data_IF_606517685583
#
_entry.id   IF_606517685583
#
_cell.length_a   1.000
_cell.length_b   1.000
_cell.length_c   1.000
_cell.angle_alpha   90.00
_cell.angle_beta   90.00
_cell.angle_gamma   90.00
#
_symmetry.space_group_name_H-M   'P 1'
#
loop_
_entity.id
_entity.type
_entity.pdbx_description
1 polymer ?
#
# COMPACT_ATOMS: atom_id res chain seq x y z
N UNK A 1 -40.34 6.04 -6.80
CA UNK A 1 -39.19 5.78 -5.29
C UNK A 1 -40.04 4.74 -4.15
N UNK A 2 -41.49 4.66 -4.05
CA UNK A 2 -42.05 3.40 -2.97
C UNK A 2 -41.26 1.89 -3.63
N UNK A 3 -41.68 1.35 -5.29
CA UNK A 3 -41.59 0.26 -5.57
C UNK A 3 -39.82 0.14 -5.55
N UNK A 4 -39.00 1.09 -5.42
CA UNK A 4 -37.78 1.09 -5.60
C UNK A 4 -37.04 0.61 -4.18
N UNK A 5 -37.86 1.12 -3.55
CA UNK A 5 -37.29 1.10 -1.53
C UNK A 5 -37.61 -0.04 -1.23
N UNK A 6 -38.88 -0.83 -1.71
CA UNK A 6 -39.36 -2.03 -1.11
C UNK A 6 -38.34 -2.80 -1.84
N UNK A 7 -37.99 -2.76 -3.24
CA UNK A 7 -37.08 -3.42 -3.98
C UNK A 7 -35.68 -4.35 -3.57
N UNK A 8 -35.11 -3.01 -3.25
CA UNK A 8 -33.86 -2.89 -2.12
C UNK A 8 -33.60 -2.28 -0.78
N UNK A 9 -34.69 -3.08 -0.38
CA UNK A 9 -34.98 -3.00 1.28
C UNK A 9 -34.34 -1.81 1.94
N UNK A 10 -34.46 -0.79 1.45
CA UNK A 10 -33.86 0.88 1.87
C UNK A 10 -34.53 1.01 2.87
N UNK A 11 -33.80 1.52 3.78
CA UNK A 11 -34.32 2.14 5.31
C UNK A 11 -34.93 3.75 4.81
N UNK A 12 -35.76 4.13 5.79
CA UNK A 12 -36.37 5.52 5.90
C UNK A 12 -35.44 6.62 5.91
N UNK A 13 -33.97 6.41 6.23
CA UNK A 13 -33.06 7.19 6.22
C UNK A 13 -32.77 7.62 5.21
N UNK A 14 -32.03 6.37 4.84
CA UNK A 14 -31.50 6.62 2.86
C UNK A 14 -33.20 7.13 1.91
N UNK A 15 -34.20 6.30 1.73
CA UNK A 15 -35.10 7.09 1.59
C UNK A 15 -35.48 8.60 1.49
N UNK A 16 -35.60 9.11 2.46
CA UNK A 16 -35.81 10.42 2.68
C UNK A 16 -34.19 11.39 2.63
N UNK A 17 -33.04 10.83 2.31
CA UNK A 17 -32.17 11.30 1.40
C UNK A 17 -32.20 11.73 -0.09
N UNK A 18 -32.73 10.48 -1.05
CA UNK A 18 -33.33 10.49 -2.16
C UNK A 18 -34.12 11.28 -2.48
N UNK A 19 -35.39 11.56 -1.28
CA UNK A 19 -36.54 12.22 -1.90
C UNK A 19 -36.13 13.77 -1.46
N UNK A 20 -35.21 13.95 -0.76
CA UNK A 20 -34.08 15.25 -0.46
C UNK A 20 -33.63 15.88 -1.62
N UNK A 21 -33.28 14.99 -2.71
CA UNK A 21 -32.34 15.13 -3.61
C UNK A 21 -33.24 15.54 -4.94
N UNK A 22 -32.24 16.95 -5.76
CA UNK A 22 -32.87 17.29 -6.96
C UNK A 22 -33.37 16.20 -8.07
N UNK A 23 -34.95 16.45 -8.21
CA UNK A 23 -35.45 15.25 -9.62
C UNK A 23 -34.27 14.49 -10.52
N UNK A 24 -33.46 15.35 -11.24
CA UNK A 24 -32.20 14.86 -11.63
C UNK A 24 -31.58 13.91 -11.22
N UNK A 25 -30.94 14.29 -10.04
CA UNK A 25 -29.98 13.11 -9.39
C UNK A 25 -30.98 11.94 -9.05
N UNK A 26 -31.87 12.07 -9.01
CA UNK A 26 -33.35 11.29 -8.19
C UNK A 26 -33.13 10.48 -9.56
N UNK A 27 -33.29 10.73 -10.62
CA UNK A 27 -33.67 10.26 -11.58
C UNK A 27 -32.53 9.33 -12.45
N UNK A 28 -31.66 9.59 -11.93
CA UNK A 28 -30.12 9.50 -12.34
C UNK A 28 -29.72 7.72 -11.68
N UNK A 29 -30.00 8.33 -10.55
CA UNK A 29 -30.30 6.64 -8.98
C UNK A 29 -30.99 5.98 -9.36
N UNK A 30 -32.11 6.22 -9.81
CA UNK A 30 -33.33 5.51 -10.47
C UNK A 30 -33.07 4.57 -11.79
N UNK A 31 -32.10 4.72 -12.75
CA UNK A 31 -31.76 4.37 -13.94
C UNK A 31 -30.35 3.67 -13.37
N UNK A 32 -29.57 3.91 -12.76
CA UNK A 32 -28.06 3.48 -12.89
C UNK A 32 -27.51 2.78 -11.38
N UNK A 33 -28.41 3.03 -10.60
CA UNK A 33 -28.16 1.90 -8.99
C UNK A 33 -28.73 0.89 -9.38
N UNK A 34 -28.07 -0.28 -10.00
CA UNK A 34 -27.87 -1.86 -10.53
C UNK A 34 -26.92 -2.44 -9.38
N UNK A 35 -26.92 -2.46 -8.17
CA UNK A 35 -26.55 -2.90 -7.35
C UNK A 35 -26.19 -4.64 -7.35
N UNK A 36 -25.14 -5.30 -7.53
CA UNK A 36 -25.10 -6.63 -7.95
C UNK A 36 -25.93 -7.57 -6.52
N UNK A 37 -26.55 -8.43 -7.22
CA UNK A 37 -27.85 -9.04 -6.23
C UNK A 37 -26.89 -10.13 -5.28
N UNK A 38 -27.04 -9.50 -3.49
CA UNK A 38 -26.07 -10.52 -2.84
C UNK A 38 -27.21 -10.79 -2.06
N UNK A 39 -27.09 -11.99 -1.03
CA UNK A 39 -28.04 -12.87 -0.38
C UNK A 39 -29.33 -12.46 -0.37
N UNK A 40 -30.30 -12.84 0.12
CA UNK A 40 -31.93 -12.54 0.01
C UNK A 40 -31.84 -11.50 1.35
N UNK A 41 -32.11 -10.56 1.47
CA UNK A 41 -32.33 -9.52 2.49
C UNK A 41 -31.58 -8.87 3.33
N UNK A 42 -30.32 -8.58 1.85
CA UNK A 42 -29.43 -7.52 2.61
C UNK A 42 -30.15 -6.03 2.58
N UNK A 43 -30.00 -4.95 3.32
CA UNK A 43 -30.00 -3.31 3.16
C UNK A 43 -28.87 -2.97 2.33
N UNK A 44 -29.45 -2.44 1.29
CA UNK A 44 -29.04 -1.37 0.32
C UNK A 44 -28.91 -0.20 0.78
N UNK A 45 -29.49 0.45 2.00
CA UNK A 45 -29.25 1.51 2.70
C UNK A 45 -27.59 2.09 2.38
N UNK A 46 -26.52 1.97 2.81
CA UNK A 46 -25.43 1.84 2.85
C UNK A 46 -24.83 2.01 1.55
N UNK A 47 -24.68 1.34 0.45
CA UNK A 47 -24.66 1.21 -0.97
C UNK A 47 -25.12 2.73 -1.59
N UNK A 48 -26.82 2.68 -1.68
CA UNK A 48 -27.33 3.07 -1.86
C UNK A 48 -26.93 5.16 -1.61
N UNK A 49 -26.68 5.28 -0.34
CA UNK A 49 -26.45 6.57 0.14
C UNK A 49 -24.58 7.12 -0.64
N UNK A 50 -23.98 5.98 -0.73
CA UNK A 50 -22.52 6.21 -1.33
C UNK A 50 -22.65 6.58 -2.37
N UNK A 51 -23.55 5.84 -3.45
CA UNK A 51 -24.18 6.00 -4.42
C UNK A 51 -24.71 7.64 -4.73
N UNK A 52 -25.55 8.16 -3.94
CA UNK A 52 -26.47 9.07 -3.68
C UNK A 52 -25.60 10.66 -3.96
N UNK A 53 -24.43 10.30 -3.26
CA UNK A 53 -23.25 11.43 -2.59
C UNK A 53 -22.36 11.38 -3.70
N UNK A 54 -21.79 10.29 -4.62
CA UNK A 54 -21.36 9.98 -5.83
C UNK A 54 -21.87 11.11 -6.85
N UNK A 55 -23.26 10.99 -6.89
CA UNK A 55 -23.85 11.71 -8.17
C UNK A 55 -23.87 13.24 -7.68
N UNK A 56 -24.14 13.24 -6.40
CA UNK A 56 -24.70 14.48 -5.99
C UNK A 56 -23.28 15.65 -5.97
N UNK A 57 -22.39 15.44 -6.09
CA UNK A 57 -20.87 16.22 -6.53
C UNK A 57 -20.51 15.65 -7.23
N UNK A 58 -21.03 14.76 -8.61
CA UNK A 58 -20.56 14.91 -9.84
C UNK A 58 -21.65 15.96 -10.22
N UNK A 59 -22.56 16.09 -10.16
CA UNK A 59 -23.62 17.15 -10.38
C UNK A 59 -23.46 18.62 -10.17
N UNK A 60 -22.66 19.26 -9.03
CA UNK A 60 -22.36 20.31 -8.72
C UNK A 60 -21.22 20.66 -9.80
N UNK A 61 -20.10 19.79 -9.47
CA UNK A 61 -19.04 20.00 -10.52
C UNK A 61 -19.42 20.42 -12.09
N UNK A 62 -20.56 19.65 -12.48
CA UNK A 62 -20.42 19.78 -13.93
C UNK A 62 -21.39 21.09 -13.87
N UNK A 63 -22.39 21.85 -12.94
CA UNK A 63 -23.43 22.61 -12.55
C UNK A 63 -21.93 24.12 -12.89
N UNK A 64 -20.94 23.83 -11.68
CA UNK A 64 -19.79 25.19 -11.82
C UNK A 64 -19.04 25.20 -13.44
N UNK A 65 -18.50 24.06 -13.56
CA UNK A 65 -18.30 24.08 -14.76
C UNK A 65 -19.19 25.55 -16.32
N UNK A 66 -20.73 24.74 -16.35
CA UNK A 66 -20.83 25.78 -16.89
C UNK A 66 -20.81 27.57 -16.72
N UNK A 67 -20.81 27.80 -16.06
CA UNK A 67 -20.84 29.56 -15.61
C UNK A 67 -19.50 30.15 -15.87
N UNK A 68 -18.47 29.44 -16.07
CA UNK A 68 -17.20 30.42 -16.18
C UNK A 68 -16.23 30.14 -17.39
N UNK A 69 -17.01 30.61 -18.53
CA UNK A 69 -16.55 30.30 -20.08
C UNK A 69 -16.61 31.72 -20.89
N UNK A 70 -16.72 33.12 -20.35
CA UNK A 70 -16.78 34.47 -20.66
C UNK A 70 -16.12 35.38 -19.25
N UNK A 71 -14.49 35.23 -19.06
CA UNK A 71 -13.83 36.81 -18.34
C UNK A 71 -12.74 36.34 -18.20
N UNK A 72 -11.45 37.19 -19.11
CA UNK A 72 -10.23 37.37 -18.34
C UNK A 72 -9.18 37.02 -18.01
N UNK A 73 -8.23 36.22 -18.91
CA UNK A 73 -6.98 36.16 -18.72
C UNK A 73 -7.05 37.73 -17.58
N UNK A 74 -6.28 37.34 -16.44
CA UNK A 74 -4.96 37.75 -15.57
C UNK A 74 -5.29 37.54 -14.26
N UNK A 75 -3.96 37.08 -13.93
CA UNK A 75 -3.79 36.69 -12.37
C UNK A 75 -3.76 36.07 -11.47
N UNK A 76 -2.68 35.44 -11.07
CA UNK A 76 -2.59 35.41 -9.68
C UNK A 76 -2.69 34.61 -8.46
N UNK A 77 -2.65 33.33 -8.40
CA UNK A 77 -2.25 32.71 -7.07
C UNK A 77 -3.68 31.95 -6.78
N UNK A 78 -3.37 30.97 -6.21
CA UNK A 78 -3.67 30.38 -4.69
C UNK A 78 -3.28 28.87 -5.01
N UNK A 79 -2.54 28.40 -4.69
CA UNK A 79 -2.01 27.20 -4.28
C UNK A 79 -2.73 27.37 -2.42
N UNK A 80 -4.06 26.77 -2.30
CA UNK A 80 -4.15 26.81 -1.46
C UNK A 80 -3.47 25.62 -0.31
N UNK A 81 -2.93 26.07 0.47
CA UNK A 81 -2.28 25.22 1.64
C UNK A 81 -3.50 24.99 2.56
N UNK A 82 -4.33 23.60 2.44
CA UNK A 82 -5.35 23.43 3.42
C UNK A 82 -4.47 23.20 4.54
N UNK A 83 -4.58 24.02 4.91
CA UNK A 83 -4.01 24.10 6.53
C UNK A 83 -4.84 22.70 7.34
N UNK A 84 -4.21 21.39 7.20
CA UNK A 84 -4.02 20.64 8.45
C UNK A 84 -3.50 21.27 9.56
N UNK A 85 -4.41 21.74 10.34
CA UNK A 85 -4.41 22.27 11.96
C UNK A 85 -3.82 20.73 12.37
N UNK A 86 -2.68 20.70 12.70
CA UNK A 86 -1.43 20.01 13.53
C UNK A 86 -2.29 19.79 14.82
N UNK A 87 -3.22 18.70 15.04
CA UNK A 87 -4.02 18.17 16.38
C UNK A 87 -2.66 17.41 16.58
N UNK A 88 -1.60 18.49 17.58
CA UNK A 88 -0.15 17.64 18.54
C UNK A 88 -1.10 17.02 19.07
N UNK A 89 -1.67 15.83 18.93
CA UNK A 89 -2.40 15.08 20.09
C UNK A 89 -0.74 14.15 20.19
N UNK A 90 -0.12 14.67 21.08
CA UNK A 90 1.08 13.70 21.66
C UNK A 90 1.25 12.53 21.81
N UNK A 91 1.56 11.98 20.67
CA UNK A 91 1.33 10.22 20.80
C UNK A 91 2.94 9.88 20.80
N UNK A 92 3.62 10.04 21.91
CA UNK A 92 4.69 9.02 22.06
C UNK A 92 4.03 7.69 22.43
N UNK A 93 3.81 6.59 21.18
CA UNK A 93 3.18 5.19 21.19
C UNK A 93 4.41 5.14 21.95
N UNK A 94 3.75 4.01 22.94
CA UNK A 94 4.50 2.79 23.79
C UNK A 94 5.90 1.43 23.14
N UNK A 95 6.38 2.17 21.68
CA UNK A 95 7.21 0.75 21.14
C UNK A 95 8.83 2.00 21.49
N UNK A 96 9.45 1.56 22.27
CA UNK A 96 10.79 1.76 22.54
C UNK A 96 10.97 1.64 21.55
N UNK A 97 12.36 3.14 21.24
CA UNK A 97 12.76 3.51 20.30
C UNK A 97 14.02 2.84 19.45
N UNK A 98 14.09 1.60 20.18
CA UNK A 98 15.68 0.88 20.19
C UNK A 98 15.83 -0.45 18.80
N UNK A 99 14.79 0.22 17.65
CA UNK A 99 14.64 -0.87 16.50
C UNK A 99 15.94 -1.15 15.88
N UNK A 100 17.13 -0.63 16.24
CA UNK A 100 18.47 -0.33 15.61
C UNK A 100 19.09 -1.87 15.25
N UNK A 101 18.72 -2.83 16.41
CA UNK A 101 20.07 -4.06 16.26
C UNK A 101 18.60 -5.27 16.82
N UNK A 102 17.82 -5.63 16.19
CA UNK A 102 16.98 -6.81 16.81
C UNK A 102 17.19 -7.93 16.39
N UNK A 103 17.92 -8.73 17.32
CA UNK A 103 17.91 -10.37 16.29
C UNK A 103 16.95 -10.80 15.55
N UNK A 104 16.88 -11.75 15.16
CA UNK A 104 15.83 -12.54 14.39
C UNK A 104 14.76 -13.08 14.78
N UNK A 105 15.08 -13.73 16.21
CA UNK A 105 14.00 -13.88 17.22
C UNK A 105 12.86 -12.71 17.91
N UNK A 106 13.81 -11.69 17.89
CA UNK A 106 12.89 -10.93 18.50
C UNK A 106 12.07 -9.78 17.58
N UNK A 107 12.58 -10.02 16.43
CA UNK A 107 11.73 -9.27 14.88
C UNK A 107 10.50 -10.28 14.78
N UNK A 108 10.40 -11.70 15.41
CA UNK A 108 9.57 -12.62 15.07
C UNK A 108 8.16 -12.38 16.32
N UNK A 109 8.71 -12.10 17.22
CA UNK A 109 8.16 -11.50 18.89
C UNK A 109 7.00 -10.45 18.27
N UNK A 110 8.14 -9.47 17.74
CA UNK A 110 7.50 -8.16 17.71
C UNK A 110 5.98 -8.00 16.63
N UNK A 111 6.97 -9.09 16.03
CA UNK A 111 5.21 -9.18 14.83
C UNK A 111 4.07 -10.22 15.48
N UNK A 112 4.03 -10.96 16.17
CA UNK A 112 3.00 -11.56 17.16
C UNK A 112 2.34 -10.51 17.57
N UNK A 113 3.29 -10.19 18.67
CA UNK A 113 3.03 -8.82 19.49
C UNK A 113 1.72 -7.63 18.45
N UNK A 114 2.77 -7.27 17.23
CA UNK A 114 1.67 -6.64 16.45
C UNK A 114 0.21 -7.36 15.87
N UNK A 115 0.20 -8.27 15.24
CA UNK A 115 -0.58 -9.34 15.03
C UNK A 115 -1.64 -9.23 16.43
N UNK A 116 -1.63 -9.53 17.24
CA UNK A 116 -2.33 -9.27 18.92
C UNK A 116 -2.81 -8.22 19.10
N UNK A 117 -2.37 -7.16 18.80
CA UNK A 117 -2.70 -5.45 18.74
C UNK A 117 -3.24 -5.35 17.77
N UNK A 118 -3.39 -5.92 16.41
CA UNK A 118 -3.67 -5.19 15.06
C UNK A 118 -4.34 -6.67 14.50
N UNK A 119 -5.60 -7.06 14.60
CA UNK A 119 -6.21 -8.27 14.27
C UNK A 119 -6.06 -8.19 12.64
N UNK A 120 -5.67 -9.20 12.03
CA UNK A 120 -5.23 -9.23 11.11
C UNK A 120 -5.78 -10.50 10.22
N UNK A 121 -5.82 -10.84 8.90
CA UNK A 121 -6.13 -11.95 8.60
C UNK A 121 -4.84 -12.40 8.29
N UNK A 122 -4.53 -14.19 8.07
CA UNK A 122 -3.13 -14.79 7.42
C UNK A 122 -2.63 -14.10 6.69
N UNK A 123 -3.13 -13.53 5.24
CA UNK A 123 -2.69 -13.45 4.49
C UNK A 123 -1.91 -12.43 4.17
N UNK A 124 -2.29 -11.56 5.22
CA UNK A 124 -1.82 -9.97 5.63
C UNK A 124 -0.50 -10.32 6.17
N UNK A 125 -0.70 -11.24 6.92
CA UNK A 125 0.34 -11.32 8.30
C UNK A 125 1.59 -12.16 7.70
N UNK A 126 1.29 -12.69 6.93
CA UNK A 126 2.34 -13.69 5.54
C UNK A 126 2.89 -12.92 5.37
N UNK A 127 2.14 -11.87 4.90
CA UNK A 127 2.48 -11.11 3.14
C UNK A 127 3.57 -9.90 4.05
N UNK A 128 3.31 -9.41 5.35
CA UNK A 128 4.15 -8.64 6.53
C UNK A 128 5.20 -9.66 6.64
N UNK A 129 5.15 -10.50 7.38
CA UNK A 129 6.40 -11.65 7.74
C UNK A 129 7.53 -11.61 7.05
N UNK A 130 7.13 -12.02 5.45
CA UNK A 130 7.64 -12.10 4.30
C UNK A 130 8.68 -10.87 3.75
N UNK A 131 7.99 -9.30 4.15
CA UNK A 131 8.76 -8.46 3.89
C UNK A 131 10.16 -8.50 4.28
N UNK A 132 11.30 -7.69 3.54
CA UNK A 132 12.34 -7.61 4.11
C UNK A 132 12.35 -6.31 5.31
N UNK A 133 13.26 -7.24 6.32
CA UNK A 133 13.33 -6.49 7.72
C UNK A 133 13.16 -5.23 7.96
N UNK A 134 13.78 -4.03 7.14
CA UNK A 134 13.71 -2.72 6.86
C UNK A 134 12.30 -2.25 6.61
N UNK A 135 11.74 -3.10 6.23
CA UNK A 135 10.07 -2.99 6.01
C UNK A 135 9.22 -3.19 6.63
N UNK A 136 9.74 -4.73 7.45
CA UNK A 136 9.08 -4.45 9.11
C UNK A 136 9.27 -3.52 9.54
N UNK A 137 10.63 -3.47 10.05
CA UNK A 137 10.60 -2.22 11.04
C UNK A 137 9.65 -0.76 10.77
N UNK A 138 9.97 -0.33 9.22
CA UNK A 138 8.93 0.67 8.73
C UNK A 138 7.75 0.85 9.15
N UNK A 139 6.75 -0.53 9.22
CA UNK A 139 5.47 -1.22 9.05
C UNK A 139 5.40 -0.63 10.96
N UNK A 140 6.53 -1.57 11.64
CA UNK A 140 5.74 -1.69 13.04
C UNK A 140 6.47 -0.29 13.40
N UNK A 141 6.90 0.72 12.92
CA UNK A 141 7.08 1.80 13.50
C UNK A 141 5.87 3.25 13.60
N UNK A 142 5.60 3.10 12.05
CA UNK A 142 4.68 4.30 11.18
C UNK A 142 3.34 3.63 11.27
N UNK A 143 3.00 2.52 11.54
CA UNK A 143 1.50 2.03 11.27
C UNK A 143 0.62 3.06 12.29
N UNK A 144 -0.18 3.58 11.87
CA UNK A 144 -1.20 4.27 12.99
C UNK A 144 -2.76 4.19 12.20
N UNK A 145 -3.62 3.66 12.75
CA UNK A 145 -4.93 3.49 12.13
C UNK A 145 -5.80 4.66 12.65
N UNK A 146 -6.33 4.90 11.68
CA UNK A 146 -7.24 5.72 12.28
C UNK A 146 -8.68 5.39 12.72
N UNK A 147 -9.07 4.40 12.50
CA UNK A 147 -10.30 3.54 14.16
C UNK A 147 -9.39 2.13 14.46
N UNK A 148 -8.90 2.35 15.78
CA UNK A 148 -8.46 1.82 16.67
C UNK A 148 -9.43 0.50 16.79
N UNK A 149 -10.52 0.94 16.84
CA UNK A 149 -11.76 -0.22 17.18
C UNK A 149 -12.25 -1.43 15.83
N UNK A 150 -11.19 -1.26 14.58
CA UNK A 150 -11.77 -1.88 13.35
C UNK A 150 -11.19 -3.43 14.11
N UNK A 151 -12.32 -4.31 13.43
CA UNK A 151 -11.81 -5.65 13.98
C UNK A 151 -11.16 -6.41 12.67
N UNK A 152 -10.75 -5.55 11.03
CA UNK A 152 -9.78 -6.24 10.46
C UNK A 152 -9.49 -5.07 9.98
N UNK A 153 -8.15 -4.90 10.25
CA UNK A 153 -6.43 -3.98 9.29
C UNK A 153 -6.36 -4.79 8.75
N UNK A 154 -6.50 -6.19 7.91
CA UNK A 154 -5.87 -6.81 6.61
C UNK A 154 -5.26 -5.68 5.72
N UNK A 155 -6.32 -5.19 4.96
CA UNK A 155 -6.43 -4.11 4.09
C UNK A 155 -5.44 -3.44 4.35
N UNK A 156 -5.13 -2.37 5.59
CA UNK A 156 -4.57 -1.23 6.20
C UNK A 156 -3.40 -2.06 5.88
N UNK A 157 -2.92 -2.60 6.70
CA UNK A 157 -1.44 -3.40 7.02
C UNK A 157 -0.57 -3.65 5.36
N UNK A 158 -1.19 -4.21 5.23
CA UNK A 158 -1.05 -4.91 3.28
C UNK A 158 -0.89 -3.10 2.15
N UNK A 159 -2.06 -2.07 2.70
CA UNK A 159 -1.34 -0.87 1.84
C UNK A 159 0.08 -0.22 3.02
N UNK A 160 0.16 -0.22 4.06
CA UNK A 160 1.51 0.37 4.84
C UNK A 160 2.39 -0.53 3.79
N UNK A 161 2.63 -1.80 4.13
CA UNK A 161 4.00 -2.55 3.73
C UNK A 161 4.00 -2.28 2.04
N UNK A 162 3.19 -2.33 1.01
CA UNK A 162 3.32 -1.86 -0.01
C UNK A 162 4.06 -1.19 -0.40
N UNK A 163 3.35 0.40 0.23
CA UNK A 163 4.11 2.12 0.64
C UNK A 163 5.22 2.00 1.01
N UNK A 164 5.72 0.99 2.16
CA UNK A 164 7.07 1.17 2.48
C UNK A 164 7.80 0.56 1.96
N UNK A 165 7.54 -1.00 1.23
CA UNK A 165 8.51 -1.37 0.18
C UNK A 165 9.11 -0.20 -1.37
N UNK A 166 7.77 0.89 -1.62
CA UNK A 166 7.64 1.36 -2.42
C UNK A 166 8.85 2.83 -2.29
N UNK A 167 8.63 3.27 -0.61
CA UNK A 167 9.40 4.21 -0.20
C UNK A 167 10.84 3.64 0.51
N UNK A 168 11.09 2.32 0.87
CA UNK A 168 12.28 1.78 1.06
C UNK A 168 13.31 1.77 -0.06
N UNK A 169 14.34 2.52 -0.12
CA UNK A 169 15.70 2.11 -1.12
C UNK A 169 15.30 1.15 -1.53
N UNK A 170 15.60 0.90 -2.71
CA UNK A 170 16.18 -0.85 -3.06
C UNK A 170 17.13 -1.07 -2.16
N UNK A 171 17.03 -2.54 -1.72
CA UNK A 171 18.12 -2.42 -1.04
C UNK A 171 19.45 -2.98 -1.09
N UNK A 172 20.01 -1.93 -2.22
CA UNK A 172 21.25 -1.20 -2.98
C UNK A 172 22.28 -0.80 -1.90
N UNK A 173 22.45 -0.48 -0.95
CA UNK A 173 23.10 0.41 0.32
C UNK A 173 23.35 -0.70 1.16
N UNK A 174 22.60 -1.91 1.54
CA UNK A 174 22.70 -3.10 2.36
C UNK A 174 23.89 -4.07 1.80
N UNK A 175 24.69 -3.93 2.40
CA UNK A 175 25.93 -5.45 1.48
C UNK A 175 24.90 -6.59 1.97
N UNK A 176 24.53 -7.45 0.74
CA UNK A 176 24.34 -8.71 0.88
C UNK A 176 25.02 -9.48 1.88
N UNK A 177 24.55 -10.33 2.72
CA UNK A 177 24.74 -11.32 3.76
C UNK A 177 26.13 -12.04 2.84
N UNK A 178 27.41 -12.17 3.90
CA UNK A 178 28.35 -13.50 3.27
C UNK A 178 27.31 -14.82 2.74
N UNK A 179 26.42 -15.53 3.46
CA UNK A 179 25.49 -16.47 3.22
C UNK A 179 25.01 -16.53 1.96
N UNK A 180 24.76 -15.21 1.24
CA UNK A 180 23.95 -15.21 0.17
C UNK A 180 24.98 -14.94 -1.10
N UNK A 181 26.16 -14.49 -0.34
CA UNK A 181 27.27 -14.42 -1.40
C UNK A 181 27.85 -16.02 -2.04
N UNK A 182 27.94 -16.60 -0.67
CA UNK A 182 28.34 -17.62 -0.34
C UNK A 182 27.32 -19.24 -1.36
N UNK A 183 26.29 -18.62 -1.16
CA UNK A 183 25.30 -19.67 -2.13
C UNK A 183 25.32 -19.34 -3.43
N UNK A 184 25.68 -18.01 -3.96
CA UNK A 184 25.74 -17.38 -5.36
C UNK A 184 27.65 -18.30 -5.72
N UNK A 185 28.53 -18.26 -5.15
CA UNK A 185 29.45 -18.96 -5.43
C UNK A 185 29.21 -20.55 -5.36
N UNK A 186 28.83 -20.78 -5.05
CA UNK A 186 28.49 -22.71 -4.70
C UNK A 186 27.30 -22.69 -5.96
N UNK A 187 26.92 -21.75 -6.39
CA UNK A 187 25.60 -21.66 -7.73
C UNK A 187 26.21 -21.56 -9.11
N UNK A 188 27.24 -20.51 -8.94
CA UNK A 188 28.37 -20.00 -10.06
C UNK A 188 29.51 -20.54 -9.71
N UNK A 189 30.58 -21.42 -9.83
CA UNK A 189 31.55 -21.79 -9.56
C UNK A 189 32.88 -20.90 -10.28
N UNK A 190 33.32 -19.68 -9.42
CA UNK A 190 34.57 -18.79 -10.02
C UNK A 190 35.36 -19.07 -9.50
N UNK A 191 37.13 -18.31 -9.94
CA UNK A 191 38.26 -18.49 -9.63
C UNK A 191 38.43 -17.39 -8.37
N UNK A 192 38.91 -18.08 -7.32
CA UNK A 192 39.48 -16.69 -6.34
C UNK A 192 39.66 -15.22 -6.70
N UNK A 193 39.83 -15.34 -7.70
CA UNK A 193 40.17 -13.96 -8.11
C UNK A 193 39.15 -13.13 -8.57
N UNK A 194 37.95 -13.68 -9.14
CA UNK A 194 36.92 -13.19 -9.74
C UNK A 194 35.56 -12.93 -8.36
N UNK A 195 36.03 -13.80 -7.41
CA UNK A 195 35.33 -14.04 -6.29
C UNK A 195 36.17 -12.76 -5.15
N UNK A 196 36.91 -12.40 -5.49
CA UNK A 196 37.78 -11.29 -4.19
C UNK A 196 37.21 -9.99 -5.59
N UNK A 197 37.04 -9.97 -6.46
CA UNK A 197 36.89 -8.81 -7.29
C UNK A 197 34.91 -8.61 -6.48
N UNK A 198 34.57 -9.63 -6.76
CA UNK A 198 32.77 -9.78 -6.22
C UNK A 198 32.44 -8.92 -4.73
N UNK A 199 33.74 -10.18 -3.94
CA UNK A 199 33.51 -9.25 -2.66
C UNK A 199 34.10 -7.68 -2.18
N UNK A 200 35.27 -7.13 -3.31
CA UNK A 200 35.47 -5.93 -3.28
C UNK A 200 34.76 -4.59 -3.53
N UNK A 201 33.77 -5.18 -4.87
CA UNK A 201 32.37 -4.28 -4.96
C UNK A 201 31.18 -3.53 -4.06
N UNK A 202 31.03 -3.03 -4.66
CA UNK A 202 29.89 -1.69 -3.66
C UNK A 202 28.85 -2.59 -3.23
N UNK A 203 28.46 -2.55 -2.25
CA UNK A 203 26.58 -3.35 -1.33
C UNK A 203 25.72 -3.27 -3.00
N UNK A 204 25.54 -2.13 -4.04
CA UNK A 204 24.78 -2.03 -4.58
C UNK A 204 25.32 -3.03 -5.86
N UNK A 205 26.51 -2.99 -5.74
CA UNK A 205 26.92 -3.89 -7.39
C UNK A 205 26.97 -5.07 -6.88
N UNK A 206 27.16 -5.49 -5.85
CA UNK A 206 26.96 -7.06 -4.78
C UNK A 206 25.38 -7.28 -4.91
N UNK A 207 24.54 -6.94 -4.40
CA UNK A 207 23.01 -7.13 -4.71
C UNK A 207 22.52 -7.28 -6.14
N UNK A 208 23.34 -6.71 -7.13
CA UNK A 208 22.54 -6.47 -8.49
C UNK A 208 23.29 -7.64 -9.20
N UNK A 209 24.46 -8.11 -8.61
CA UNK A 209 25.05 -9.41 -9.42
C UNK A 209 24.27 -10.68 -8.70
N UNK A 210 23.92 -10.71 -7.50
CA UNK A 210 23.06 -11.63 -7.00
C UNK A 210 21.51 -11.51 -7.54
N UNK A 211 21.19 -10.74 -7.66
CA UNK A 211 19.53 -10.28 -8.44
C UNK A 211 19.74 -10.95 -10.10
N UNK A 212 20.37 -10.11 -10.57
CA UNK A 212 20.39 -9.88 -11.86
C UNK A 212 21.17 -10.90 -12.46
N UNK A 213 22.37 -10.93 -12.30
CA UNK A 213 22.70 -11.94 -13.37
C UNK A 213 22.72 -13.18 -13.96
N UNK A 214 22.55 -13.79 -14.78
CA UNK A 214 22.17 -14.32 -15.98
C UNK A 214 23.15 -14.47 -16.85
N UNK A 215 23.71 -15.76 -16.70
CA UNK A 215 24.44 -16.57 -17.82
C UNK A 215 24.08 -16.68 -19.02
N UNK A 216 25.33 -16.16 -20.29
CA UNK A 216 24.68 -16.78 -20.98
C UNK A 216 24.37 -18.42 -21.94
N UNK A 217 25.08 -19.45 -20.96
CA UNK A 217 25.43 -20.68 -21.06
C UNK A 217 25.43 -21.21 -19.65
N UNK A 218 24.42 -21.85 -19.20
CA UNK A 218 24.16 -22.96 -17.59
C UNK A 218 25.26 -23.72 -17.41
N UNK A 219 25.72 -24.11 -18.68
CA UNK A 219 27.16 -25.30 -18.02
C UNK A 219 28.11 -24.75 -18.39
N UNK A 220 28.41 -23.90 -18.01
CA UNK A 220 30.32 -23.32 -18.15
C UNK A 220 30.72 -23.71 -16.57
N UNK A 221 31.46 -24.43 -16.95
CA UNK A 221 32.36 -24.82 -14.99
C UNK A 221 33.14 -23.39 -14.50
N UNK A 222 33.41 -22.84 -15.04
CA UNK A 222 33.87 -21.72 -15.08
C UNK A 222 32.93 -19.96 -15.26
N UNK A 223 32.47 -19.54 -13.98
CA UNK A 223 31.94 -18.12 -14.16
C UNK A 223 32.43 -16.94 -14.31
N UNK A 224 33.91 -17.03 -13.95
CA UNK A 224 34.99 -16.13 -13.68
C UNK A 224 34.74 -15.14 -14.62
N UNK A 225 34.46 -15.02 -15.55
CA UNK A 225 35.01 -13.83 -16.88
C UNK A 225 33.84 -13.39 -17.02
N UNK A 226 32.31 -14.21 -16.65
CA UNK A 226 30.94 -13.57 -16.96
C UNK A 226 30.55 -12.85 -15.58
N UNK A 227 30.66 -13.55 -14.51
CA UNK A 227 30.62 -12.35 -13.25
C UNK A 227 31.48 -11.25 -13.34
N UNK A 228 33.08 -10.88 -13.80
CA UNK A 228 33.92 -10.13 -13.69
C UNK A 228 33.30 -9.04 -14.51
N UNK A 229 33.00 -9.55 -15.92
CA UNK A 229 31.86 -8.72 -16.87
C UNK A 229 30.75 -8.03 -16.60
N UNK A 230 29.96 -8.67 -15.75
CA UNK A 230 28.49 -7.98 -15.11
C UNK A 230 29.23 -6.86 -13.94
N UNK A 231 30.03 -6.89 -13.41
CA UNK A 231 30.44 -6.28 -12.17
C UNK A 231 31.17 -4.98 -12.60
N UNK A 232 31.43 -4.86 -13.79
CA UNK A 232 31.90 -3.70 -14.50
C UNK A 232 31.02 -3.15 -15.46
#
# INVERSE_FOLDING_TARGET
>A
LKAFFRKYNVDDRAARTLEACTPDVQLKVLSTFDPHPQSSGQDYSRKLMGFIRSIASADVDARASVLDSDDDDLNGGRHRKRGREEMELGTQGPFPSSFGNLSAGDAEEELLAFRSRYPMDERAFEFLASSPSHVRASVLQRFRPFNQNDSDYSGLVTSVVKKARLEAPPAADAAPSEEALAEFQRRYPMDDRAWDYLQSASASVQARVLSEFRPRRDDDTDYSAPVTAFIR
#
